data_IF_836875930425
#
_entry.id   IF_836875930425
#
_cell.length_a   1.000
_cell.length_b   1.000
_cell.length_c   1.000
_cell.angle_alpha   90.00
_cell.angle_beta   90.00
_cell.angle_gamma   90.00
#
_symmetry.space_group_name_H-M   'P 1'
#
loop_
_entity.id
_entity.type
_entity.pdbx_description
1 polymer ?
#
# COMPACT_ATOMS: atom_id res chain seq x y z
N UNK A 1 -9.23 11.47 -11.84
CA UNK A 1 -8.85 11.64 -10.08
C UNK A 1 -7.66 11.11 -9.69
N UNK A 2 -6.97 11.30 -8.73
CA UNK A 2 -5.64 11.49 -8.52
C UNK A 2 -6.00 9.51 -7.92
N UNK A 3 -4.96 8.73 -8.16
CA UNK A 3 -4.81 7.56 -7.99
C UNK A 3 -3.32 7.03 -7.32
N UNK A 4 -3.09 6.42 -6.57
CA UNK A 4 -1.74 5.75 -6.69
C UNK A 4 -1.45 4.74 -6.35
N UNK A 5 -0.11 3.77 -6.75
CA UNK A 5 0.17 2.32 -6.89
C UNK A 5 1.24 2.49 -6.45
N UNK A 6 1.40 1.54 -5.64
CA UNK A 6 2.67 0.98 -5.03
C UNK A 6 3.10 -0.59 -5.55
N UNK A 7 3.92 -1.06 -5.45
CA UNK A 7 4.06 -2.60 -5.91
C UNK A 7 5.54 -3.11 -5.07
N UNK A 8 5.31 -3.59 -3.99
CA UNK A 8 7.21 -4.22 -3.41
C UNK A 8 6.99 -5.69 -3.14
N UNK A 9 8.31 -5.86 -3.06
CA UNK A 9 8.87 -7.43 -3.17
C UNK A 9 8.83 -7.48 -1.49
N UNK A 10 8.57 -9.10 -0.90
CA UNK A 10 8.08 -9.42 0.07
C UNK A 10 9.65 -8.89 0.40
N UNK A 11 10.37 -9.35 1.58
CA UNK A 11 11.28 -8.91 2.00
C UNK A 11 11.62 -9.07 3.56
N UNK A 12 12.72 -9.36 4.05
CA UNK A 12 13.09 -9.03 5.69
C UNK A 12 13.29 -7.70 5.75
N UNK A 13 12.72 -7.14 7.09
CA UNK A 13 13.37 -5.91 7.13
C UNK A 13 13.35 -5.85 8.62
N UNK A 14 14.25 -4.76 9.31
CA UNK A 14 14.28 -4.66 10.75
C UNK A 14 13.29 -3.94 11.41
N UNK A 15 12.62 -4.87 12.49
CA UNK A 15 11.01 -4.54 13.17
C UNK A 15 11.76 -3.15 13.62
N UNK A 16 12.62 -2.89 13.73
CA UNK A 16 12.77 -1.40 14.69
C UNK A 16 12.68 0.06 13.28
N UNK A 17 12.13 -0.30 12.16
CA UNK A 17 11.88 0.84 11.32
C UNK A 17 10.16 0.98 11.47
N UNK A 18 9.84 0.21 12.11
CA UNK A 18 8.43 0.03 12.26
C UNK A 18 8.02 1.99 13.27
N UNK A 19 8.64 1.48 13.99
CA UNK A 19 8.11 3.09 14.76
C UNK A 19 8.99 4.11 13.99
N UNK A 20 9.95 3.99 13.20
CA UNK A 20 10.16 5.47 12.51
C UNK A 20 9.00 5.73 11.41
N UNK A 21 8.74 5.06 10.56
CA UNK A 21 7.91 5.49 10.09
C UNK A 21 6.64 4.89 10.13
N UNK A 22 5.87 4.59 11.03
CA UNK A 22 4.04 3.66 11.05
C UNK A 22 3.42 4.62 12.40
N UNK A 23 2.41 4.13 12.73
CA UNK A 23 1.57 5.65 13.85
C UNK A 23 1.58 4.34 14.59
N UNK A 24 1.81 5.11 15.96
CA UNK A 24 1.45 4.15 17.52
C UNK A 24 0.67 3.05 17.33
N UNK A 25 -0.62 3.44 16.87
CA UNK A 25 -1.55 2.01 16.45
C UNK A 25 -1.04 0.96 15.56
N UNK A 26 -0.36 1.37 14.63
CA UNK A 26 -0.01 0.38 13.57
C UNK A 26 0.91 -0.45 14.39
N UNK A 27 2.14 0.32 14.83
CA UNK A 27 3.36 0.05 15.98
C UNK A 27 2.96 -1.31 16.80
N UNK A 28 1.74 -0.62 17.54
CA UNK A 28 1.40 -1.52 18.65
C UNK A 28 0.47 -3.13 17.62
N UNK A 29 0.17 -3.14 16.63
CA UNK A 29 -0.44 -4.27 16.01
C UNK A 29 1.08 -5.13 15.38
N UNK A 30 1.55 -4.40 14.73
CA UNK A 30 3.17 -5.11 14.47
C UNK A 30 3.27 -5.94 15.27
N UNK A 31 3.65 -5.30 16.53
CA UNK A 31 4.42 -6.02 17.97
C UNK A 31 3.53 -7.32 18.36
N UNK A 32 2.26 -7.17 18.27
CA UNK A 32 1.83 -8.44 19.05
C UNK A 32 1.03 -9.51 17.97
N UNK A 33 2.19 -9.45 16.83
CA UNK A 33 2.34 -10.65 15.64
C UNK A 33 3.14 -11.42 15.83
N UNK A 34 3.25 -12.58 15.30
CA UNK A 34 4.64 -13.19 15.26
C UNK A 34 5.93 -12.58 14.31
N UNK A 35 6.91 -12.57 14.68
CA UNK A 35 8.22 -12.40 13.72
C UNK A 35 8.00 -12.47 12.39
N UNK A 36 7.62 -13.78 12.06
CA UNK A 36 7.02 -13.65 10.68
C UNK A 36 6.01 -13.10 10.26
N UNK A 37 4.75 -13.01 10.90
CA UNK A 37 3.80 -11.91 10.40
C UNK A 37 4.39 -10.95 10.40
N UNK A 38 5.04 -10.63 11.30
CA UNK A 38 5.50 -8.79 11.65
C UNK A 38 6.21 -8.55 10.47
N UNK A 39 7.03 -9.03 9.19
CA UNK A 39 7.63 -8.82 8.36
C UNK A 39 6.66 -8.91 7.02
N UNK A 40 5.62 -9.30 6.92
CA UNK A 40 4.39 -9.59 5.29
C UNK A 40 3.77 -8.24 6.10
N UNK A 41 3.29 -8.47 7.54
CA UNK A 41 2.91 -6.83 7.95
C UNK A 41 3.41 -5.61 7.47
N UNK A 42 4.46 -5.44 7.88
CA UNK A 42 5.17 -4.30 7.67
C UNK A 42 5.06 -3.82 6.02
N UNK A 43 5.64 -5.08 5.71
CA UNK A 43 5.23 -4.52 3.58
C UNK A 43 4.14 -4.45 3.24
N UNK A 44 3.30 -4.85 3.86
CA UNK A 44 1.65 -4.96 3.70
C UNK A 44 1.36 -3.22 4.11
N UNK A 45 1.60 -2.65 5.64
CA UNK A 45 1.30 -1.16 5.46
C UNK A 45 2.47 -0.35 4.96
N UNK A 46 3.45 -0.37 4.57
CA UNK A 46 4.56 -0.37 3.44
C UNK A 46 3.95 0.01 2.46
N UNK A 47 3.06 -0.54 1.69
CA UNK A 47 2.98 -0.52 0.12
C UNK A 47 1.64 0.13 0.02
N UNK A 48 0.61 -0.05 1.13
CA UNK A 48 -0.52 0.93 1.32
C UNK A 48 0.08 2.24 1.31
N UNK A 49 0.36 2.75 2.63
CA UNK A 49 1.14 3.74 2.95
C UNK A 49 1.53 4.38 1.64
N UNK A 50 2.54 4.02 0.92
CA UNK A 50 3.21 4.74 -0.15
C UNK A 50 2.27 4.43 -1.68
N UNK A 51 0.96 3.85 -2.05
CA UNK A 51 0.09 4.05 -3.14
C UNK A 51 -0.68 4.92 -1.98
N UNK A 52 -1.32 5.40 -1.21
CA UNK A 52 -1.92 6.88 -0.84
C UNK A 52 -1.19 8.11 -0.88
N UNK A 53 0.44 7.85 -0.28
CA UNK A 53 1.25 9.59 -0.69
C UNK A 53 1.57 9.58 -2.30
N UNK A 54 1.47 8.26 -3.10
CA UNK A 54 1.18 8.42 -4.57
C UNK A 54 0.37 9.41 -4.96
N UNK A 55 -0.80 8.85 -4.37
CA UNK A 55 -2.37 9.68 -5.07
C UNK A 55 -2.53 11.00 -4.46
N UNK A 56 -1.89 11.14 -3.34
CA UNK A 56 -2.57 12.69 -2.92
C UNK A 56 -0.84 13.24 -3.61
N UNK A 57 -0.01 12.86 -4.13
CA UNK A 57 1.22 13.64 -5.43
C UNK A 57 1.55 14.62 -3.98
N UNK A 58 2.42 13.91 -2.91
CA UNK A 58 3.12 14.24 -1.60
C UNK A 58 4.40 14.26 -1.45
N UNK A 59 4.31 12.71 -1.95
CA UNK A 59 5.35 11.90 -1.80
C UNK A 59 6.36 11.76 -0.29
N UNK A 60 7.37 12.13 -0.89
CA UNK A 60 8.20 11.88 0.65
C UNK A 60 8.30 13.19 1.55
N UNK A 61 7.37 14.49 1.30
CA UNK A 61 7.16 15.37 1.83
C UNK A 61 6.02 15.18 3.39
N UNK A 62 5.70 13.69 3.41
CA UNK A 62 4.39 13.98 4.36
C UNK A 62 5.34 12.55 5.02
N UNK A 63 5.38 12.68 6.85
CA UNK A 63 5.19 11.63 7.99
C UNK A 63 4.15 10.26 7.60
N UNK A 64 5.15 9.25 7.62
CA UNK A 64 4.39 8.08 6.96
C UNK A 64 3.36 8.07 8.45
N UNK A 65 4.09 8.66 9.67
CA UNK A 65 3.46 7.86 11.18
C UNK A 65 2.61 8.98 11.23
N UNK A 66 2.29 10.00 10.73
CA UNK A 66 1.42 10.91 10.70
C UNK A 66 -0.18 10.35 10.67
N UNK A 67 -0.54 9.56 9.87
CA UNK A 67 -1.66 8.44 9.54
C UNK A 67 -1.63 7.08 9.75
N UNK A 68 -2.88 6.84 9.83
CA UNK A 68 -3.02 5.02 10.10
C UNK A 68 -3.87 4.30 9.26
N UNK A 69 -3.09 2.86 8.50
CA UNK A 69 -4.07 2.18 7.77
C UNK A 69 -5.07 1.43 8.45
N UNK A 70 -6.77 1.39 8.66
CA UNK A 70 -7.02 0.52 9.12
C UNK A 70 -7.82 -0.73 7.84
N UNK A 71 -8.10 -1.66 8.07
CA UNK A 71 -8.84 -2.52 7.44
C UNK A 71 -10.58 -2.32 7.62
N UNK A 72 -11.15 -2.44 6.94
CA UNK A 72 -12.64 -2.46 7.09
C UNK A 72 -13.36 -3.28 5.59
N UNK A 73 -13.59 -4.76 6.19
CA UNK A 73 -13.53 -5.84 5.28
C UNK A 73 -12.56 -6.16 4.25
N UNK A 74 -13.02 -6.40 3.07
CA UNK A 74 -11.80 -6.58 2.40
C UNK A 74 -10.87 -5.56 1.62
N UNK A 75 -11.18 -3.80 2.22
CA UNK A 75 -10.49 -2.84 1.71
C UNK A 75 -10.26 -2.18 2.72
N UNK A 76 -9.01 -1.11 2.71
CA UNK A 76 -8.34 -0.42 3.69
C UNK A 76 -8.77 1.30 3.65
N UNK A 77 -8.77 1.22 4.28
CA UNK A 77 -9.20 3.10 5.10
C UNK A 77 -7.87 3.79 5.38
N UNK A 78 -7.83 5.16 5.49
CA UNK A 78 -7.09 5.95 6.06
C UNK A 78 -7.77 6.96 7.26
N UNK A 79 -6.98 7.51 8.46
CA UNK A 79 -7.30 7.98 9.69
C UNK A 79 -6.37 9.02 9.90
N UNK A 80 -6.39 10.08 10.80
CA UNK A 80 -5.55 11.11 11.10
C UNK A 80 -5.45 11.70 9.97
N UNK A 81 -5.85 12.16 8.67
CA UNK A 81 -5.72 12.97 7.78
C UNK A 81 -7.14 13.18 7.59
N UNK A 82 -7.45 14.94 7.44
CA UNK A 82 -8.74 15.76 6.94
C UNK A 82 -9.11 15.33 5.41
N UNK A 83 -8.40 15.15 4.67
CA UNK A 83 -9.08 14.97 3.08
C UNK A 83 -8.81 13.31 3.29
N UNK A 84 -8.35 11.90 3.84
CA UNK A 84 -8.20 11.16 3.70
C UNK A 84 -9.25 9.70 3.75
N UNK A 85 -10.15 10.82 4.27
CA UNK A 85 -11.87 9.91 4.47
C UNK A 85 -11.96 9.41 2.79
N UNK A 86 -12.34 10.35 1.88
CA UNK A 86 -12.63 9.78 0.89
C UNK A 86 -11.88 8.70 -0.38
N UNK A 87 -10.30 8.10 0.81
CA UNK A 87 -9.79 7.38 -0.44
C UNK A 87 -9.79 6.12 0.19
N UNK A 88 -10.35 5.13 -0.74
CA UNK A 88 -10.06 3.90 -0.29
C UNK A 88 -8.84 2.57 -1.14
N UNK A 89 -8.53 1.87 0.10
CA UNK A 89 -7.35 1.01 -0.39
C UNK A 89 -6.98 -0.04 -0.83
N UNK A 90 -6.91 -1.13 -1.77
CA UNK A 90 -6.89 -2.54 -1.74
C UNK A 90 -5.87 -3.25 -1.97
N UNK A 91 -5.48 -4.17 -1.47
CA UNK A 91 -3.81 -5.19 -1.24
C UNK A 91 -4.28 -6.00 -2.86
N UNK A 92 -3.94 -6.24 -3.35
CA UNK A 92 -3.34 -7.06 -4.06
C UNK A 92 -2.12 -8.06 -4.19
N UNK A 93 -2.31 -9.07 -4.28
CA UNK A 93 -0.96 -10.54 -4.45
C UNK A 93 -0.82 -10.17 -6.33
N UNK A 94 0.53 -9.83 -6.62
CA UNK A 94 0.88 -9.38 -7.73
C UNK A 94 1.85 -11.13 -8.46
N UNK A 95 2.35 -11.83 -7.15
CA UNK A 95 3.10 -12.83 -7.29
C UNK A 95 3.12 -13.07 -6.20
N UNK A 96 4.19 -14.33 -5.81
CA UNK A 96 4.16 -15.25 -4.66
C UNK A 96 4.60 -14.44 -3.62
N UNK A 97 5.54 -13.47 -4.37
CA UNK A 97 6.15 -12.51 -3.26
C UNK A 97 6.13 -11.21 -3.31
N UNK A 98 5.26 -10.41 -4.50
CA UNK A 98 5.23 -9.54 -4.44
C UNK A 98 3.68 -8.96 -4.05
N UNK A 99 3.45 -7.64 -3.30
CA UNK A 99 2.45 -7.23 -3.33
C UNK A 99 2.13 -5.94 -3.83
N UNK A 100 0.80 -5.39 -4.42
CA UNK A 100 0.40 -4.54 -4.97
C UNK A 100 -0.62 -3.67 -4.01
N UNK A 101 -0.34 -2.60 -4.02
CA UNK A 101 -1.63 -1.87 -3.25
C UNK A 101 -1.72 -0.91 -4.37
N UNK A 102 -3.38 -0.35 -4.32
CA UNK A 102 -3.87 0.94 -5.43
C UNK A 102 -4.64 1.38 -3.96
N UNK A 103 -4.49 2.45 -4.29
CA UNK A 103 -5.59 3.59 -3.68
C UNK A 103 -6.12 4.68 -4.72
N UNK A 104 -7.64 5.05 -4.30
CA UNK A 104 -8.28 5.58 -5.62
C UNK A 104 -9.49 6.59 -4.92
N UNK A 105 -10.05 7.40 -4.90
CA UNK A 105 -11.00 8.17 -4.00
C UNK A 105 -12.75 7.46 -4.79
N UNK A 106 -12.95 6.12 -4.48
CA UNK A 106 -13.53 5.45 -5.34
C UNK A 106 -13.36 3.72 -4.98
N UNK A 107 -14.58 3.37 -4.15
CA UNK A 107 -14.36 1.92 -3.53
C UNK A 107 -14.65 0.84 -5.09
N UNK A 108 -15.13 0.96 -5.88
CA UNK A 108 -14.95 0.52 -7.29
C UNK A 108 -13.84 0.17 -7.97
N UNK A 109 -12.97 -0.56 -7.75
CA UNK A 109 -11.71 -1.03 -7.61
C UNK A 109 -12.06 -2.89 -8.35
N UNK A 110 -11.07 -2.98 -9.68
CA UNK A 110 -11.36 -4.33 -10.18
C UNK A 110 -10.96 -5.47 -9.28
N UNK A 111 -11.62 -6.50 -9.47
CA UNK A 111 -11.66 -7.34 -8.01
C UNK A 111 -10.35 -8.38 -8.46
N UNK A 112 -9.60 -8.31 -9.88
CA UNK A 112 -8.60 -8.78 -10.59
C UNK A 112 -7.77 -7.73 -10.91
N UNK A 113 -6.80 -8.26 -11.02
CA UNK A 113 -5.41 -7.61 -11.44
C UNK A 113 -4.87 -8.73 -12.61
N UNK A 114 -4.89 -7.98 -13.66
CA UNK A 114 -4.64 -9.27 -14.70
C UNK A 114 -2.70 -9.26 -14.83
N UNK A 115 -1.97 -10.01 -13.92
CA UNK A 115 -0.74 -10.21 -14.43
C UNK A 115 -0.12 -9.69 -15.48
N UNK A 116 0.31 -8.82 -16.38
CA UNK A 116 1.13 -8.90 -17.54
C UNK A 116 2.74 -8.98 -17.36
N UNK A 117 3.32 -9.87 -18.50
CA UNK A 117 5.04 -10.21 -18.63
C UNK A 117 5.45 -8.25 -18.76
N UNK A 118 6.35 -8.37 -18.35
CA UNK A 118 7.56 -7.16 -19.11
C UNK A 118 7.45 -7.46 -20.24
N UNK A 119 7.81 -8.10 -20.87
CA UNK A 119 7.48 -8.03 -22.89
C UNK A 119 6.16 -7.98 -23.17
N UNK A 120 5.01 -8.50 -22.51
CA UNK A 120 3.43 -7.84 -22.78
C UNK A 120 3.65 -6.14 -22.56
N UNK A 121 3.76 -5.72 -21.36
CA UNK A 121 4.13 -4.48 -20.98
C UNK A 121 4.75 -3.74 -22.37
N UNK A 122 6.03 -3.85 -22.77
CA UNK A 122 6.54 -3.56 -23.69
C UNK A 122 5.60 -3.28 -25.08
N UNK A 123 5.46 -4.10 -25.01
CA UNK A 123 4.12 -4.41 -26.57
C UNK A 123 3.51 -3.48 -26.42
N UNK A 124 2.80 -3.53 -25.19
CA UNK A 124 1.59 -2.34 -25.09
C UNK A 124 1.85 -0.97 -25.10
N UNK A 125 3.15 -0.72 -24.75
CA UNK A 125 3.64 0.69 -24.35
C UNK A 125 4.37 1.15 -26.31
N UNK A 126 4.81 0.12 -26.61
CA UNK A 126 5.36 0.22 -28.10
C UNK A 126 3.67 0.39 -29.18
N UNK A 127 2.97 -0.09 -28.86
CA UNK A 127 1.29 -0.25 -29.78
C UNK A 127 0.78 1.39 -29.26
N UNK A 128 0.76 1.87 -28.16
CA UNK A 128 0.15 3.15 -28.12
C UNK A 128 0.36 4.09 -28.71
N UNK A 129 -0.41 5.20 -29.37
CA UNK A 129 0.09 6.15 -29.65
C UNK A 129 0.49 7.26 -29.19
#
# INVERSE_FOLDING_TARGET
MPVGVDVERLRKVNPGLAERFFSPDEVAMLKALSPEKQTEQFIQLWTLKESFLKAIGRGLTRNLNSFSVRQQGGMYSITGEDSASDYHLKLLALASDHILAVCAPSADFCESVEVITVDQLLVALASSP
#
